data_IF_729236346251
#
_entry.id   IF_729236346251
#
_cell.length_a   1.000
_cell.length_b   1.000
_cell.length_c   1.000
_cell.angle_alpha   90.00
_cell.angle_beta   90.00
_cell.angle_gamma   90.00
#
_symmetry.space_group_name_H-M   'P 1'
#
loop_
_entity.id
_entity.type
_entity.pdbx_description
1 polymer ?
#
# COMPACT_ATOMS: atom_id res chain seq x y z
N UNK A 1 -9.43 1.90 -23.14
CA UNK A 1 -8.21 1.71 -22.73
C UNK A 1 -7.41 1.71 -23.62
N UNK A 2 -7.26 0.64 -24.48
CA UNK A 2 -6.07 0.66 -25.89
C UNK A 2 -5.49 1.67 -26.65
N UNK A 3 -6.82 3.40 -26.56
CA UNK A 3 -6.98 4.02 -27.04
C UNK A 3 -5.72 5.28 -26.61
N UNK A 4 -6.44 4.78 -24.91
CA UNK A 4 -5.49 5.90 -24.16
C UNK A 4 -4.03 6.06 -24.39
N UNK A 5 -3.72 4.39 -23.74
CA UNK A 5 -2.33 3.77 -23.78
C UNK A 5 -1.83 4.30 -25.30
N UNK A 6 -2.17 3.62 -25.94
CA UNK A 6 -1.58 4.29 -27.89
C UNK A 6 -1.53 5.49 -27.80
N UNK A 7 -2.48 6.38 -27.46
CA UNK A 7 -2.39 7.77 -27.76
C UNK A 7 -0.90 8.54 -26.96
N UNK A 8 -0.90 8.10 -25.54
CA UNK A 8 0.24 8.10 -24.50
C UNK A 8 1.77 7.81 -25.79
N UNK A 9 1.79 6.76 -26.02
CA UNK A 9 2.80 6.08 -26.78
C UNK A 9 3.01 6.82 -28.15
N UNK A 10 1.61 7.34 -28.95
CA UNK A 10 1.99 8.09 -29.88
C UNK A 10 2.49 9.70 -29.55
N UNK A 11 2.32 10.16 -28.44
CA UNK A 11 3.06 11.38 -27.84
C UNK A 11 4.24 11.16 -27.79
N UNK A 12 5.26 10.12 -27.41
CA UNK A 12 6.42 9.85 -26.95
C UNK A 12 5.92 8.83 -25.60
N UNK A 13 5.59 9.13 -24.91
CA UNK A 13 5.27 8.56 -23.27
C UNK A 13 5.06 7.00 -23.17
N UNK A 14 5.87 7.08 -21.90
CA UNK A 14 5.86 5.35 -21.60
C UNK A 14 4.98 5.36 -20.53
N UNK A 15 3.64 4.05 -20.57
CA UNK A 15 3.03 4.31 -19.74
C UNK A 15 3.44 2.72 -18.96
N UNK A 16 3.63 3.66 -17.50
CA UNK A 16 4.94 3.22 -16.32
C UNK A 16 3.58 2.24 -15.64
N UNK A 17 2.73 2.77 -15.37
CA UNK A 17 1.98 1.70 -14.85
C UNK A 17 0.28 2.83 -14.85
N UNK A 18 -0.82 0.98 -14.42
CA UNK A 18 -2.60 1.54 -14.50
C UNK A 18 -2.53 0.84 -13.23
N UNK A 19 -2.39 1.81 -12.22
CA UNK A 19 -2.54 1.34 -10.51
C UNK A 19 -4.12 0.86 -10.25
N UNK A 20 -4.91 1.72 -10.68
CA UNK A 20 -6.33 1.93 -10.39
C UNK A 20 -7.39 1.89 -11.08
N UNK A 21 -8.21 1.12 -11.32
CA UNK A 21 -9.09 1.13 -12.50
C UNK A 21 -10.50 0.71 -11.40
N UNK A 22 -11.42 2.03 -11.11
CA UNK A 22 -12.81 1.77 -10.57
C UNK A 22 -14.07 1.75 -11.12
N UNK A 23 -14.99 1.39 -11.09
CA UNK A 23 -16.50 1.60 -11.63
C UNK A 23 -17.09 3.07 -10.58
N UNK A 24 -16.99 3.94 -10.73
CA UNK A 24 -17.47 4.52 -9.63
C UNK A 24 -19.01 4.82 -9.61
N UNK A 25 -19.93 4.36 -8.55
CA UNK A 25 -21.52 4.05 -8.43
C UNK A 25 -21.66 2.33 -8.20
N UNK A 26 -21.20 1.25 -8.26
CA UNK A 26 -20.96 -0.08 -7.73
C UNK A 26 -21.29 0.22 -6.29
N UNK A 27 -22.51 -0.38 -5.94
CA UNK A 27 -23.43 -0.37 -4.46
C UNK A 27 -21.91 -0.96 -3.16
N UNK A 28 -21.02 -1.37 -3.82
CA UNK A 28 -20.08 -1.90 -2.95
C UNK A 28 -18.86 -1.12 -2.53
N UNK A 29 -18.75 -0.21 -3.02
CA UNK A 29 -18.04 1.09 -2.70
C UNK A 29 -18.48 2.15 -1.41
N UNK A 30 -18.36 2.08 -0.30
CA UNK A 30 -19.01 2.72 0.61
C UNK A 30 -18.57 4.47 0.60
N UNK A 31 -18.66 4.94 -0.24
CA UNK A 31 -18.36 6.32 -0.42
C UNK A 31 -19.53 7.09 -1.56
N UNK A 32 -20.35 8.09 -0.43
CA UNK A 32 -21.10 9.05 -1.28
C UNK A 32 -22.67 8.72 -1.54
N UNK A 33 -23.88 8.73 -1.11
CA UNK A 33 -24.99 9.12 -1.64
C UNK A 33 -25.43 9.30 -2.99
N UNK A 34 -24.55 10.17 -3.94
CA UNK A 34 -25.20 10.47 -5.12
C UNK A 34 -24.55 9.10 -6.13
N UNK A 35 -25.58 8.27 -6.69
CA UNK A 35 -25.18 7.50 -7.80
C UNK A 35 -24.61 8.07 -8.79
N UNK A 36 -23.46 7.93 -9.85
CA UNK A 36 -22.81 8.80 -10.99
C UNK A 36 -23.94 8.06 -12.02
N UNK A 37 -24.95 8.49 -12.09
CA UNK A 37 -25.84 7.85 -13.61
C UNK A 37 -25.80 7.35 -14.81
N UNK A 38 -24.34 7.64 -14.69
CA UNK A 38 -23.15 7.12 -16.11
C UNK A 38 -22.30 6.39 -15.64
N UNK A 39 -22.09 4.90 -16.09
CA UNK A 39 -20.58 4.18 -15.93
C UNK A 39 -19.22 4.76 -15.90
N UNK A 40 -19.00 5.75 -15.29
CA UNK A 40 -17.77 6.58 -15.80
C UNK A 40 -16.90 5.46 -14.36
N UNK A 41 -15.57 6.04 -14.93
CA UNK A 41 -14.23 4.83 -14.65
C UNK A 41 -13.12 5.82 -14.47
N UNK A 42 -12.86 5.80 -13.37
CA UNK A 42 -11.84 6.45 -12.76
C UNK A 42 -10.39 5.15 -13.25
N UNK A 43 -9.39 6.11 -13.77
CA UNK A 43 -8.11 5.77 -14.47
C UNK A 43 -6.58 6.46 -13.19
N UNK A 44 -6.48 5.72 -12.65
CA UNK A 44 -4.60 6.28 -12.23
C UNK A 44 -3.95 6.16 -13.06
N UNK A 45 -3.30 6.78 -13.43
CA UNK A 45 -1.70 5.96 -14.42
C UNK A 45 -0.70 6.75 -14.46
N UNK A 46 0.72 6.53 -14.25
CA UNK A 46 1.54 6.91 -14.25
C UNK A 46 2.97 6.88 -15.75
N UNK A 47 3.08 8.23 -16.00
CA UNK A 47 3.69 8.60 -17.46
C UNK A 47 5.06 8.91 -17.62
N UNK A 48 5.94 8.35 -18.14
CA UNK A 48 7.17 8.38 -18.45
C UNK A 48 7.38 9.17 -19.50
N UNK A 49 8.75 10.08 -19.99
CA UNK A 49 8.93 10.58 -21.27
C UNK A 49 8.63 11.63 -21.91
N UNK A 50 7.09 12.18 -20.71
CA UNK A 50 6.75 13.59 -21.52
C UNK A 50 6.77 14.43 -20.94
N UNK A 51 6.91 15.63 -20.84
CA UNK A 51 6.70 17.16 -20.27
C UNK A 51 4.80 17.11 -19.71
N UNK A 52 4.79 17.96 -19.01
CA UNK A 52 3.66 18.00 -18.19
C UNK A 52 2.51 19.24 -19.25
N UNK A 53 3.18 19.65 -20.08
CA UNK A 53 2.21 20.49 -20.71
C UNK A 53 2.16 20.06 -22.17
N UNK A 54 2.62 18.82 -22.41
CA UNK A 54 2.48 17.60 -23.78
C UNK A 54 1.33 16.85 -23.27
N UNK A 55 1.85 16.47 -22.02
CA UNK A 55 0.84 15.24 -21.43
C UNK A 55 -0.47 15.84 -21.25
N UNK A 56 -0.67 16.96 -20.72
CA UNK A 56 -1.99 17.62 -20.14
C UNK A 56 -2.75 17.89 -22.02
N UNK A 57 -2.05 18.20 -23.15
CA UNK A 57 -2.61 18.55 -23.97
C UNK A 57 -3.16 17.12 -24.88
N UNK A 58 -2.18 16.17 -25.08
CA UNK A 58 -2.36 14.98 -25.21
C UNK A 58 -3.62 14.21 -24.16
N UNK A 59 -3.99 14.12 -22.86
CA UNK A 59 -5.25 13.86 -22.23
C UNK A 59 -6.57 14.83 -22.85
N UNK A 60 -6.34 16.04 -22.93
CA UNK A 60 -7.58 17.10 -23.39
C UNK A 60 -7.98 16.84 -24.77
N UNK A 61 -7.41 16.45 -25.57
CA UNK A 61 -7.47 15.55 -27.08
C UNK A 61 -8.00 14.27 -27.26
N UNK A 62 -7.80 13.31 -26.27
CA UNK A 62 -8.48 12.13 -25.92
C UNK A 62 -10.04 11.80 -25.61
N UNK A 63 -10.49 11.56 -26.93
CA UNK A 63 -12.18 10.80 -26.32
C UNK A 63 -12.26 9.69 -25.73
N UNK A 64 -13.37 10.53 -24.75
CA UNK A 64 -13.77 9.61 -23.73
C UNK A 64 -12.99 9.89 -22.61
N UNK A 65 -11.89 11.07 -22.51
CA UNK A 65 -11.41 11.76 -20.94
C UNK A 65 -12.48 12.56 -20.44
N UNK A 66 -13.39 12.64 -20.09
CA UNK A 66 -14.25 14.15 -18.99
C UNK A 66 -13.06 14.57 -18.67
N UNK A 67 -12.32 14.18 -17.74
CA UNK A 67 -11.51 15.06 -16.65
C UNK A 67 -10.31 14.42 -16.46
N UNK A 68 -9.02 15.24 -16.67
CA UNK A 68 -8.25 15.02 -15.86
C UNK A 68 -7.67 15.61 -14.99
N UNK A 69 -6.57 15.26 -13.73
CA UNK A 69 -5.95 16.09 -13.34
C UNK A 69 -4.34 15.35 -13.34
N UNK A 70 -3.30 16.27 -13.31
CA UNK A 70 -2.28 15.83 -13.72
C UNK A 70 -2.20 16.08 -11.65
N UNK A 71 -1.21 15.32 -11.22
CA UNK A 71 -0.61 14.76 -9.90
C UNK A 71 1.12 14.66 -9.77
N UNK A 72 1.32 15.05 -8.57
CA UNK A 72 2.80 14.41 -8.38
C UNK A 72 2.63 12.89 -8.23
N UNK A 73 3.75 12.09 -8.73
CA UNK A 73 3.91 10.82 -8.96
C UNK A 73 3.89 10.79 -7.25
N UNK A 74 3.11 9.66 -6.79
CA UNK A 74 3.23 9.83 -5.33
C UNK A 74 4.12 8.71 -4.38
N UNK A 75 4.95 8.04 -6.17
CA UNK A 75 6.34 7.87 -5.35
C UNK A 75 7.66 9.13 -4.86
N UNK A 76 7.19 10.11 -5.34
CA UNK A 76 7.95 11.26 -5.13
C UNK A 76 7.79 11.94 -3.69
N UNK A 77 6.35 12.11 -3.48
CA UNK A 77 6.02 12.78 -2.27
C UNK A 77 6.04 11.89 -1.06
N UNK A 78 5.21 10.49 -1.11
CA UNK A 78 4.53 9.72 0.33
C UNK A 78 5.90 8.35 -0.30
N UNK A 79 6.48 8.10 -1.41
CA UNK A 79 7.33 7.11 -1.33
C UNK A 79 6.76 5.72 -0.87
N UNK A 80 7.62 4.86 -0.40
CA UNK A 80 7.43 3.64 -0.13
C UNK A 80 5.93 3.73 1.21
N UNK A 81 5.63 2.30 1.27
CA UNK A 81 4.27 2.50 2.50
C UNK A 81 4.82 1.20 3.05
N UNK A 82 4.55 1.45 4.62
CA UNK A 82 4.40 0.66 5.55
C UNK A 82 3.13 0.71 6.20
N UNK A 83 2.21 -0.35 6.02
CA UNK A 83 0.97 -0.78 6.31
C UNK A 83 0.85 -1.51 7.80
N UNK A 84 -0.47 -1.13 8.75
CA UNK A 84 -0.67 -1.58 10.17
C UNK A 84 -1.99 -1.31 9.95
N UNK A 85 -2.40 -2.94 10.61
CA UNK A 85 -3.51 -3.38 10.43
C UNK A 85 -3.82 -4.20 11.81
N UNK A 86 -4.60 -4.07 12.58
CA UNK A 86 -5.47 -4.85 14.18
C UNK A 86 -6.13 -3.76 15.06
N UNK A 87 -5.59 -4.07 16.22
CA UNK A 87 -6.63 -3.57 17.26
C UNK A 87 -5.86 -2.33 17.95
N UNK A 88 -6.44 -1.23 17.88
CA UNK A 88 -6.61 0.08 17.66
C UNK A 88 -5.19 0.31 18.58
N UNK A 89 -4.83 0.12 20.08
CA UNK A 89 -3.73 0.58 21.08
C UNK A 89 -2.81 -0.28 20.72
N UNK A 90 -2.73 -1.89 19.38
CA UNK A 90 -1.18 -2.11 19.04
C UNK A 90 -1.24 -1.22 18.09
N UNK A 91 -1.88 -1.00 17.19
CA UNK A 91 -1.77 -0.25 16.12
C UNK A 91 -1.31 1.27 16.24
N UNK A 92 -1.52 1.73 17.48
CA UNK A 92 -1.06 2.97 17.55
C UNK A 92 0.02 3.02 18.26
N UNK A 93 1.04 2.13 19.04
CA UNK A 93 2.53 1.64 19.39
C UNK A 93 3.27 1.53 17.80
N UNK A 94 2.56 0.28 17.34
CA UNK A 94 3.53 -0.21 15.89
C UNK A 94 3.34 1.13 15.19
N UNK A 95 2.67 2.31 15.47
CA UNK A 95 2.91 3.70 14.66
C UNK A 95 3.64 4.96 15.03
N UNK A 96 3.68 4.32 16.18
CA UNK A 96 4.95 5.46 17.07
C UNK A 96 6.33 5.09 16.64
N UNK A 97 6.56 3.33 16.67
CA UNK A 97 7.65 3.04 16.20
C UNK A 97 8.22 3.59 14.54
N UNK A 98 7.52 3.15 14.29
CA UNK A 98 7.30 3.39 12.54
C UNK A 98 7.67 4.86 11.78
N UNK A 99 6.59 5.71 12.47
CA UNK A 99 6.65 6.68 12.28
C UNK A 99 8.29 7.73 12.61
N UNK A 100 8.38 7.24 13.83
CA UNK A 100 9.84 8.05 14.63
C UNK A 100 10.72 7.22 13.31
N UNK A 101 11.30 5.93 13.33
CA UNK A 101 11.70 5.47 11.88
C UNK A 101 12.05 6.13 10.61
N UNK A 102 10.75 6.21 10.16
CA UNK A 102 10.47 7.15 9.31
C UNK A 102 10.59 8.22 8.45
N UNK A 103 10.37 9.22 10.28
CA UNK A 103 10.89 10.47 9.78
C UNK A 103 12.49 10.29 9.81
N UNK A 104 13.43 9.59 10.81
CA UNK A 104 14.88 9.57 10.26
C UNK A 104 14.90 9.64 9.25
N UNK A 105 14.67 8.56 8.52
CA UNK A 105 14.99 8.35 6.90
C UNK A 105 14.22 9.48 5.87
N UNK A 106 13.28 10.28 6.57
CA UNK A 106 12.18 11.46 5.27
C UNK A 106 13.25 12.61 5.35
N UNK A 107 13.78 12.78 6.20
CA UNK A 107 14.62 14.00 6.59
C UNK A 107 15.93 14.11 5.79
N UNK A 108 16.49 12.42 5.49
CA UNK A 108 17.77 12.07 4.45
C UNK A 108 17.55 11.97 3.06
N UNK A 109 16.32 12.30 2.86
CA UNK A 109 16.08 12.62 1.31
C UNK A 109 14.81 11.02 1.15
N UNK A 110 14.68 9.94 1.68
CA UNK A 110 13.83 8.85 1.45
C UNK A 110 12.90 9.64 1.88
N UNK A 111 11.88 8.60 1.58
CA UNK A 111 10.24 8.66 1.29
C UNK A 111 9.66 7.71 1.84
N UNK A 112 8.88 7.27 3.15
CA UNK A 112 8.40 6.32 3.34
C UNK A 112 7.16 6.83 4.42
N UNK A 113 6.03 6.33 4.56
CA UNK A 113 4.99 6.51 4.71
C UNK A 113 4.58 5.67 5.44
N UNK A 114 3.77 5.71 6.43
CA UNK A 114 2.82 4.74 7.49
C UNK A 114 1.48 5.13 7.48
N UNK A 115 0.78 3.98 7.35
CA UNK A 115 -0.41 4.16 6.95
C UNK A 115 -1.45 3.00 7.84
N UNK A 116 -2.35 3.42 8.81
CA UNK A 116 -2.61 2.82 9.65
C UNK A 116 -4.35 2.52 9.57
N UNK A 117 -5.02 1.14 9.94
CA UNK A 117 -6.16 1.07 10.24
C UNK A 117 -6.43 0.38 11.38
N UNK A 118 -7.54 0.58 12.08
CA UNK A 118 -7.83 -0.27 13.01
C UNK A 118 -8.79 -1.11 13.06
N UNK A 119 -8.79 -2.46 12.67
CA UNK A 119 -9.90 -3.13 12.78
C UNK A 119 -10.03 -4.53 13.60
N UNK A 120 -11.06 -4.77 13.99
CA UNK A 120 -11.31 -6.45 14.37
C UNK A 120 -12.12 -7.48 13.88
N UNK A 121 -12.33 -8.09 14.06
CA UNK A 121 -12.66 -9.70 13.49
C UNK A 121 -12.03 -9.89 12.71
N UNK A 122 -12.18 -11.40 11.68
CA UNK A 122 -11.29 -12.34 11.45
C UNK A 122 -11.11 -12.24 9.81
N UNK A 123 -12.93 -11.85 9.79
CA UNK A 123 -13.53 -11.66 8.03
C UNK A 123 -12.83 -10.38 7.82
N UNK A 124 -12.92 -9.35 8.92
CA UNK A 124 -12.86 -7.64 8.46
C UNK A 124 -10.98 -7.94 7.95
N UNK A 125 -10.29 -8.39 8.92
CA UNK A 125 -9.19 -8.34 9.07
C UNK A 125 -8.08 -9.18 7.27
N UNK A 126 -9.06 -10.00 7.41
CA UNK A 126 -8.67 -11.16 6.35
C UNK A 126 -9.04 -10.16 4.95
N UNK A 127 -10.17 -9.77 5.36
CA UNK A 127 -10.52 -8.45 3.73
C UNK A 127 -9.30 -7.92 3.74
N UNK A 128 -9.25 -6.92 4.82
CA UNK A 128 -8.20 -5.69 4.71
C UNK A 128 -6.92 -6.03 4.07
N UNK A 129 -6.12 -7.37 5.11
CA UNK A 129 -4.96 -8.17 4.72
C UNK A 129 -4.66 -8.31 2.91
N UNK A 130 -5.71 -9.11 2.31
CA UNK A 130 -6.24 -9.50 1.05
C UNK A 130 -5.46 -7.98 0.32
N UNK A 131 -6.73 -6.59 0.51
CA UNK A 131 -6.94 -5.65 -0.02
C UNK A 131 -5.11 -4.64 -0.19
N UNK A 132 -4.38 -5.11 0.72
CA UNK A 132 -2.54 -4.51 0.93
C UNK A 132 -2.35 -4.75 -0.49
N UNK A 133 -2.58 -6.07 -1.15
CA UNK A 133 -1.85 -6.35 -1.93
C UNK A 133 -2.15 -4.98 -3.58
N UNK A 134 -3.40 -5.14 -3.44
CA UNK A 134 -3.97 -4.30 -4.33
C UNK A 134 -3.38 -2.15 -4.18
N UNK A 135 -2.62 -2.05 -2.62
CA UNK A 135 -2.59 -0.59 -2.19
C UNK A 135 -0.85 -0.38 -2.80
N UNK A 136 -0.88 1.05 -4.17
CA UNK A 136 -0.22 1.29 -4.48
C UNK A 136 0.99 1.48 -3.56
N UNK A 137 2.33 1.43 -3.74
CA UNK A 137 3.20 1.62 -3.37
C UNK A 137 3.65 0.85 -1.72
N UNK A 138 2.64 0.12 -1.27
CA UNK A 138 2.80 -0.86 -0.22
C UNK A 138 4.13 -1.95 -0.17
N UNK A 139 5.10 -1.90 0.55
CA UNK A 139 6.12 -2.29 0.43
C UNK A 139 6.53 -3.48 2.14
N UNK A 140 5.28 -3.26 3.04
CA UNK A 140 5.87 -4.04 4.00
C UNK A 140 4.00 -4.00 4.92
N UNK A 141 3.55 -5.10 5.50
CA UNK A 141 2.59 -5.20 6.20
C UNK A 141 3.15 -5.69 7.87
N UNK A 142 2.26 -4.96 8.76
CA UNK A 142 2.60 -4.61 10.33
C UNK A 142 0.82 -5.31 10.60
N UNK A 143 0.97 -7.00 11.02
CA UNK A 143 -0.26 -6.99 12.07
C UNK A 143 0.40 -6.99 13.55
N UNK A 144 -0.69 -5.98 13.97
CA UNK A 144 -0.71 -5.82 15.47
C UNK A 144 -2.03 -5.90 15.68
N UNK A 145 -2.08 -7.49 17.32
CA UNK A 145 -2.90 -7.66 17.29
C UNK A 145 -2.56 -8.66 18.53
N UNK A 146 -3.53 -9.35 19.80
CA UNK A 146 -3.20 -9.87 20.74
C UNK A 146 -3.60 -11.30 20.30
N UNK A 147 -4.78 -11.70 19.29
CA UNK A 147 -5.10 -12.69 18.60
C UNK A 147 -5.59 -12.75 17.09
N UNK A 148 -4.39 -13.71 16.60
CA UNK A 148 -4.40 -13.43 15.02
C UNK A 148 -4.58 -14.75 14.52
N UNK A 149 -5.17 -15.64 13.47
CA UNK A 149 -5.52 -16.67 12.91
C UNK A 149 -6.62 -17.07 11.61
N UNK A 150 -6.62 -18.22 11.68
CA UNK A 150 -7.30 -18.86 10.52
C UNK A 150 -7.11 -17.83 8.69
N UNK A 151 -8.81 -17.35 8.81
CA UNK A 151 -8.14 -16.75 7.27
C UNK A 151 -7.69 -15.23 7.23
N UNK A 152 -6.64 -14.52 8.68
CA UNK A 152 -6.28 -13.96 8.38
C UNK A 152 -4.48 -14.84 7.86
N UNK A 153 -4.67 -15.39 8.37
CA UNK A 153 -3.11 -16.54 8.24
C UNK A 153 -3.47 -17.05 6.70
N UNK A 154 -4.59 -17.18 6.12
CA UNK A 154 -4.81 -17.57 4.59
C UNK A 154 -4.92 -16.62 4.31
N UNK A 155 -4.94 -15.17 4.10
CA UNK A 155 -4.48 -13.93 3.33
C UNK A 155 -3.52 -13.83 3.19
N UNK A 156 -2.64 -13.41 4.83
CA UNK A 156 -0.96 -13.98 4.90
C UNK A 156 -0.39 -14.33 3.95
N UNK A 157 -0.61 -15.69 3.66
CA UNK A 157 0.51 -15.98 3.08
C UNK A 157 0.17 -15.69 1.61
N UNK A 158 -1.33 -15.51 1.14
CA UNK A 158 -1.48 -15.55 -0.35
C UNK A 158 -0.52 -13.74 -0.78
N UNK A 159 -0.87 -12.76 0.50
CA UNK A 159 -0.12 -11.11 -0.02
C UNK A 159 1.52 -11.49 -0.03
N UNK A 160 1.89 -12.42 0.82
CA UNK A 160 3.75 -13.19 0.89
C UNK A 160 3.82 -13.59 -0.59
N UNK A 161 3.29 -14.54 -1.57
CA UNK A 161 3.77 -15.14 -2.39
C UNK A 161 3.25 -13.92 -3.38
N UNK A 162 2.52 -13.02 -3.44
CA UNK A 162 3.10 -11.82 -4.13
C UNK A 162 3.83 -10.62 -4.10
N UNK A 163 4.62 -11.05 -2.75
CA UNK A 163 5.77 -10.25 -2.69
C UNK A 163 5.55 -9.23 -1.40
N UNK A 164 4.74 -9.31 -0.74
CA UNK A 164 4.59 -8.24 0.58
C UNK A 164 4.75 -8.75 1.76
N UNK A 165 6.11 -8.66 2.34
CA UNK A 165 6.13 -9.31 3.52
C UNK A 165 5.91 -8.98 4.73
N UNK A 166 5.43 -9.92 5.70
CA UNK A 166 4.53 -9.30 7.12
C UNK A 166 5.53 -9.63 8.10
N UNK A 167 5.76 -8.45 9.12
CA UNK A 167 5.85 -8.55 10.54
C UNK A 167 4.17 -8.59 11.08
N UNK A 168 4.48 -9.70 12.21
CA UNK A 168 3.77 -9.56 13.34
C UNK A 168 3.70 -9.15 14.80
N UNK A 169 3.04 -8.47 15.58
CA UNK A 169 3.44 -9.10 17.02
C UNK A 169 3.53 -10.32 17.62
N UNK A 170 4.10 -10.49 18.59
CA UNK A 170 4.04 -11.76 19.54
C UNK A 170 2.79 -12.20 20.00
N UNK A 171 2.37 -12.68 19.44
CA UNK A 171 0.18 -13.06 19.76
C UNK A 171 -0.22 -14.28 19.48
N UNK A 172 -1.19 -14.70 19.68
CA UNK A 172 -2.05 -15.94 20.26
C UNK A 172 -2.33 -16.15 18.27
N UNK A 173 -2.75 -17.57 18.33
CA UNK A 173 -3.08 -17.86 16.85
C UNK A 173 -1.58 -18.12 15.79
N UNK A 174 -2.18 -18.82 15.07
CA UNK A 174 -1.58 -19.12 13.75
C UNK A 174 -1.12 -18.25 12.91
N UNK A 175 -1.06 -17.00 12.95
CA UNK A 175 -0.15 -15.68 12.22
C UNK A 175 0.96 -15.79 12.60
N UNK A 176 1.47 -16.15 13.33
CA UNK A 176 2.98 -16.15 13.89
C UNK A 176 3.93 -17.60 13.27
N UNK A 177 3.24 -17.91 12.77
CA UNK A 177 3.90 -19.39 11.76
C UNK A 177 4.18 -18.69 9.86
N UNK A 178 3.31 -17.91 9.92
CA UNK A 178 3.20 -17.75 8.36
C UNK A 178 4.14 -16.19 8.04
N UNK A 179 4.14 -15.76 9.20
CA UNK A 179 4.94 -13.81 9.30
C UNK A 179 6.29 -14.49 8.71
N UNK A 180 6.92 -13.46 8.24
CA UNK A 180 8.20 -13.35 8.14
C UNK A 180 9.13 -12.81 9.17
N UNK A 181 8.27 -12.51 10.33
CA UNK A 181 9.38 -11.89 11.51
C UNK A 181 8.17 -11.62 12.41
N UNK A 182 8.42 -12.09 14.00
CA UNK A 182 7.56 -12.27 15.20
C UNK A 182 7.79 -11.09 15.99
N UNK A 183 7.64 -10.37 16.32
CA UNK A 183 8.38 -9.18 17.45
C UNK A 183 7.39 -9.01 18.46
N UNK A 184 7.92 -9.47 19.65
CA UNK A 184 7.11 -8.84 21.29
C UNK A 184 6.81 -7.45 21.33
N UNK A 185 7.60 -6.07 21.15
CA UNK A 185 7.75 -4.95 21.39
C UNK A 185 6.84 -4.36 20.18
N UNK A 186 5.58 -3.70 20.16
CA UNK A 186 5.03 -3.30 19.17
C UNK A 186 5.94 -1.55 18.73
N UNK A 187 6.28 -1.00 19.57
CA UNK A 187 7.05 0.19 18.84
C UNK A 187 8.39 -0.10 18.12
N UNK A 188 9.15 -1.67 18.62
CA UNK A 188 10.29 -1.95 17.48
C UNK A 188 9.96 -2.79 16.71
N UNK A 189 8.97 -3.13 16.36
CA UNK A 189 8.45 -3.87 15.43
C UNK A 189 7.56 -2.94 13.71
N UNK A 190 7.77 -1.21 14.16
CA UNK A 190 7.01 -0.64 13.93
C UNK A 190 8.43 0.06 13.13
N UNK A 191 9.46 0.33 14.16
CA UNK A 191 11.37 0.64 13.92
C UNK A 191 11.25 -0.03 12.53
N UNK A 192 11.32 -1.61 12.76
CA UNK A 192 12.07 -2.61 12.20
C UNK A 192 11.19 -3.03 10.44
N UNK A 193 9.59 -2.87 10.67
CA UNK A 193 9.08 -2.71 9.49
C UNK A 193 9.69 -1.27 8.62
N UNK A 194 9.81 -0.15 9.15
CA UNK A 194 10.84 0.81 8.23
C UNK A 194 11.95 0.52 7.89
N UNK A 195 12.87 0.19 8.79
CA UNK A 195 14.07 -0.18 8.42
C UNK A 195 14.17 -1.57 7.45
N UNK A 196 13.17 -2.17 7.42
CA UNK A 196 13.26 -3.68 6.31
C UNK A 196 12.53 -2.89 4.91
N UNK A 197 11.99 -1.49 4.84
CA UNK A 197 11.77 -0.91 3.67
C UNK A 197 12.80 0.28 3.26
N UNK A 198 13.49 0.80 3.97
CA UNK A 198 14.78 1.50 3.66
C UNK A 198 15.75 1.32 3.10
N UNK A 199 16.21 2.05 1.92
CA UNK A 199 17.39 1.12 0.89
C UNK A 199 18.77 1.82 1.70
N UNK A 200 18.79 2.69 2.74
CA UNK A 200 19.45 3.16 3.08
C UNK A 200 19.78 2.48 4.94
N UNK A 201 18.99 1.36 5.19
CA UNK A 201 19.09 0.43 6.43
C UNK A 201 19.96 -0.37 5.85
N UNK A 202 20.99 -0.99 6.49
CA UNK A 202 21.64 -2.23 6.80
C UNK A 202 20.34 -3.73 6.88
N UNK A 203 19.59 -3.61 7.57
CA UNK A 203 18.42 -4.16 7.82
C UNK A 203 18.14 -5.05 6.97
N UNK A 204 18.36 -6.36 6.51
CA UNK A 204 17.63 -7.05 5.69
C UNK A 204 16.89 -8.37 6.43
N UNK A 205 14.98 -8.16 6.02
CA UNK A 205 14.24 -8.66 6.51
C UNK A 205 14.13 -10.06 6.54
N UNK A 206 15.10 -10.54 4.97
CA UNK A 206 15.14 -11.54 4.49
C UNK A 206 15.92 -12.98 5.58
N UNK A 207 17.09 -11.87 6.32
CA UNK A 207 18.23 -12.67 6.94
C UNK A 207 17.54 -12.63 8.79
N UNK A 208 16.43 -12.13 8.89
CA UNK A 208 15.30 -12.37 10.13
C UNK A 208 14.40 -12.94 9.64
N UNK A 209 14.40 -13.55 8.89
CA UNK A 209 13.21 -14.94 8.67
C UNK A 209 13.10 -15.76 9.81
N UNK A 210 12.25 -16.26 10.34
CA UNK A 210 11.74 -17.45 11.30
C UNK A 210 12.10 -16.59 12.68
N UNK A 211 13.07 -15.82 13.37
CA UNK A 211 13.57 -14.97 14.37
C UNK A 211 11.87 -14.44 15.08
N UNK A 212 12.39 -14.24 16.52
CA UNK A 212 11.58 -14.34 17.38
C UNK A 212 12.26 -12.63 18.09
N UNK A 213 11.92 -11.88 18.28
CA UNK A 213 12.40 -10.49 18.98
C UNK A 213 11.20 -10.22 20.08
#
# INVERSE_FOLDING_TARGET
MPALAKRLAEAGGITRTLSTVRRLGDPQDGGSEEPSLNGDVEIEIEVEGLDEEKLARTLHATPGVRAHRLTRALDRIFGKRVIVIGGGAQVAQVALGAVSEADRHNLRGERISVDTIALVGEKEIAAAVRAVADLPRARLLVLAGSIMGGDISVAAREIREQGIPIICLNMVGSITEVADLVVSDPVQAGTMAVMAVADTATFELARQRGRRY
#
